data_IF_721137691989
#
_entry.id   IF_721137691989
#
_cell.length_a   1.000
_cell.length_b   1.000
_cell.length_c   1.000
_cell.angle_alpha   90.00
_cell.angle_beta   90.00
_cell.angle_gamma   90.00
#
_symmetry.space_group_name_H-M   'P 1'
#
loop_
_entity.id
_entity.type
_entity.pdbx_description
1 polymer ?
#
# COMPACT_ATOMS: atom_id res chain seq x y z
N UNK A 1 15.32 10.78 9.36
CA UNK A 1 16.02 9.56 9.09
C UNK A 1 15.08 8.03 9.02
N UNK A 2 15.24 7.64 7.61
CA UNK A 2 13.95 6.32 7.59
C UNK A 2 14.42 5.70 8.85
N UNK A 3 13.03 5.06 9.23
CA UNK A 3 12.80 3.77 10.43
C UNK A 3 13.02 2.57 9.61
N UNK A 4 13.66 1.65 10.09
CA UNK A 4 13.35 0.39 9.25
C UNK A 4 12.05 -0.83 10.06
N UNK A 5 11.69 -1.36 9.51
CA UNK A 5 10.50 -2.22 10.05
C UNK A 5 11.15 -2.93 11.59
N UNK A 6 12.08 -3.62 11.41
CA UNK A 6 12.79 -3.63 12.89
C UNK A 6 12.71 -2.69 14.19
N UNK A 7 13.24 -1.84 13.70
CA UNK A 7 13.53 -0.48 14.54
C UNK A 7 11.44 -0.20 15.13
N UNK A 8 11.39 0.24 13.85
CA UNK A 8 9.38 0.42 14.36
C UNK A 8 8.87 -0.70 15.47
N UNK A 9 9.24 -2.25 14.88
CA UNK A 9 8.47 -2.56 15.70
C UNK A 9 9.27 -2.57 17.34
N UNK A 10 10.13 -2.87 17.48
CA UNK A 10 11.55 -2.48 18.60
C UNK A 10 10.56 -1.22 19.23
N UNK A 11 10.59 -0.44 18.87
CA UNK A 11 9.92 0.94 19.44
C UNK A 11 8.34 0.59 20.21
N UNK A 12 7.88 -0.19 19.33
CA UNK A 12 6.45 -0.58 19.75
C UNK A 12 6.28 -1.82 20.99
N UNK A 13 7.42 -2.30 20.94
CA UNK A 13 8.20 -3.43 22.17
C UNK A 13 7.37 -4.47 22.04
N UNK A 14 7.59 -4.79 20.29
CA UNK A 14 7.44 -6.18 19.71
C UNK A 14 8.76 -6.41 19.39
N UNK A 15 9.20 -8.08 19.66
CA UNK A 15 10.20 -8.62 19.51
C UNK A 15 10.44 -8.46 17.81
N UNK A 16 11.33 -8.06 17.27
CA UNK A 16 11.58 -8.87 16.16
C UNK A 16 10.85 -10.02 15.13
N UNK A 17 11.27 -10.86 16.35
CA UNK A 17 10.86 -12.21 15.75
C UNK A 17 9.06 -12.18 15.81
N UNK A 18 8.32 -11.81 15.99
CA UNK A 18 7.02 -11.53 15.62
C UNK A 18 6.85 -11.09 14.59
N UNK A 19 7.34 -10.77 13.64
CA UNK A 19 7.35 -10.63 11.96
C UNK A 19 7.73 -11.88 11.19
N UNK A 20 6.22 -12.11 10.57
CA UNK A 20 6.75 -12.95 9.30
C UNK A 20 6.57 -12.13 8.27
N UNK A 21 7.71 -12.02 7.63
CA UNK A 21 8.35 -11.74 6.46
C UNK A 21 7.53 -12.60 5.01
N UNK A 22 6.23 -11.85 4.00
CA UNK A 22 6.22 -12.71 2.85
C UNK A 22 6.38 -11.73 1.72
N UNK A 23 6.35 -12.15 0.50
CA UNK A 23 6.73 -11.65 -0.53
C UNK A 23 5.46 -11.02 -0.89
N UNK A 24 5.03 -9.52 -1.92
CA UNK A 24 3.84 -8.98 -2.17
C UNK A 24 3.82 -10.00 -3.33
N UNK A 25 2.50 -10.34 -3.64
CA UNK A 25 1.51 -11.35 -4.16
C UNK A 25 2.12 -12.75 -3.72
N UNK A 26 1.94 -12.89 -3.12
CA UNK A 26 2.29 -14.42 -2.09
C UNK A 26 1.49 -15.03 -1.41
N UNK A 27 0.71 -15.99 -1.40
CA UNK A 27 -0.58 -16.46 -0.58
C UNK A 27 0.00 -16.44 1.05
N UNK A 28 -0.79 -15.58 1.57
CA UNK A 28 -0.94 -15.18 3.06
C UNK A 28 -1.96 -16.27 4.14
N UNK A 29 -1.18 -17.30 4.27
CA UNK A 29 -2.38 -17.91 5.45
C UNK A 29 -2.49 -17.29 6.98
N UNK A 30 -2.91 -16.57 7.11
CA UNK A 30 -3.03 -15.98 8.30
C UNK A 30 -4.67 -15.20 8.29
N UNK A 31 -5.11 -16.39 9.59
CA UNK A 31 -6.93 -15.83 9.54
C UNK A 31 -6.65 -15.26 10.86
N UNK A 32 -5.56 -14.39 11.63
CA UNK A 32 -5.83 -13.79 12.49
C UNK A 32 -6.10 -12.12 12.64
N UNK A 33 -6.97 -11.66 13.66
CA UNK A 33 -6.83 -10.54 13.50
C UNK A 33 -5.02 -9.52 13.59
N UNK A 34 -4.72 -8.76 13.45
CA UNK A 34 -3.67 -7.96 13.60
C UNK A 34 -2.95 -6.74 12.81
N UNK A 35 -2.04 -6.25 12.39
CA UNK A 35 -0.82 -5.35 12.07
C UNK A 35 -0.47 -6.03 10.75
N UNK A 36 -0.53 -5.13 9.94
CA UNK A 36 0.23 -5.48 8.63
C UNK A 36 1.16 -4.30 8.11
N UNK A 37 1.89 -4.52 7.20
CA UNK A 37 2.99 -3.26 7.26
C UNK A 37 3.33 -3.89 5.57
N UNK A 38 3.38 -2.87 4.76
CA UNK A 38 3.55 -3.28 3.42
C UNK A 38 4.79 -2.11 2.84
N UNK A 39 5.93 -2.97 2.71
CA UNK A 39 7.16 -2.10 2.56
C UNK A 39 7.91 -2.72 1.32
N UNK A 40 9.03 -1.35 0.74
CA UNK A 40 9.87 -1.72 -0.54
C UNK A 40 11.23 -2.81 -0.04
N UNK A 41 10.96 -3.78 1.13
CA UNK A 41 12.34 -4.28 1.38
C UNK A 41 11.81 -5.96 1.57
N UNK A 42 12.75 -6.77 1.34
CA UNK A 42 12.26 -8.05 1.94
C UNK A 42 12.85 -8.60 3.21
N UNK A 43 13.72 -7.33 3.46
CA UNK A 43 14.39 -6.87 4.74
C UNK A 43 14.14 -6.55 5.79
N UNK A 44 13.49 -6.69 6.84
CA UNK A 44 12.80 -5.86 8.37
C UNK A 44 14.27 -5.00 8.51
N UNK A 45 15.08 -5.62 8.57
CA UNK A 45 16.76 -4.76 9.10
C UNK A 45 17.55 -3.68 7.73
N UNK A 46 16.73 -3.87 6.69
CA UNK A 46 17.03 -2.62 5.61
C UNK A 46 16.14 -1.52 5.13
N UNK A 47 16.52 -0.25 4.96
CA UNK A 47 15.87 0.88 4.69
C UNK A 47 16.12 0.68 3.32
N UNK A 48 15.18 0.18 2.34
CA UNK A 48 15.35 0.31 0.80
C UNK A 48 14.27 1.44 0.28
N UNK A 49 15.24 2.31 -0.31
CA UNK A 49 14.20 3.63 -1.17
C UNK A 49 13.43 3.71 -2.30
N UNK A 50 12.66 4.28 -2.68
CA UNK A 50 12.64 4.58 -3.98
C UNK A 50 12.92 6.42 -4.58
N UNK A 51 13.43 6.97 -4.85
CA UNK A 51 13.78 7.99 -4.95
C UNK A 51 12.37 9.32 -6.01
N UNK A 52 12.07 7.98 -7.26
CA UNK A 52 10.89 8.76 -7.46
C UNK A 52 9.84 7.95 -7.86
N UNK A 53 8.56 8.17 -7.88
CA UNK A 53 6.93 7.59 -7.48
C UNK A 53 7.37 6.36 -8.99
N UNK A 54 7.29 5.47 -8.26
CA UNK A 54 7.45 4.01 -9.04
C UNK A 54 5.85 3.80 -9.57
N UNK A 55 5.03 4.34 -10.68
CA UNK A 55 4.29 5.01 -11.13
C UNK A 55 4.04 4.39 -12.62
N UNK A 56 3.43 3.79 -13.01
CA UNK A 56 3.33 3.15 -14.34
C UNK A 56 2.46 4.02 -14.95
N UNK A 57 3.04 4.80 -16.36
CA UNK A 57 1.77 5.57 -16.87
C UNK A 57 0.73 4.61 -17.60
N UNK A 58 1.33 3.76 -18.22
CA UNK A 58 -0.07 2.69 -18.81
C UNK A 58 -1.15 2.59 -18.14
N UNK A 59 -0.62 2.24 -16.62
CA UNK A 59 -2.03 1.61 -15.73
C UNK A 59 -2.47 3.30 -15.12
N UNK A 60 -1.99 4.18 -14.92
CA UNK A 60 -2.39 5.53 -14.58
C UNK A 60 -3.62 5.70 -15.38
N UNK A 61 -3.01 5.49 -17.06
CA UNK A 61 -3.99 5.72 -18.40
C UNK A 61 -5.13 5.42 -18.52
N UNK A 62 -4.96 3.67 -18.01
CA UNK A 62 -5.75 2.90 -17.71
C UNK A 62 -6.72 3.24 -16.84
N UNK A 63 -6.71 3.72 -15.47
CA UNK A 63 -7.36 3.89 -14.60
C UNK A 63 -7.96 5.31 -14.99
N UNK A 64 -7.36 5.90 -15.69
CA UNK A 64 -7.83 7.86 -15.89
C UNK A 64 -8.96 7.29 -16.83
N UNK A 65 -9.02 6.16 -17.50
CA UNK A 65 -9.72 5.55 -19.02
C UNK A 65 -11.48 5.28 -18.40
N UNK A 66 -11.09 4.24 -17.20
CA UNK A 66 -12.43 3.56 -16.61
C UNK A 66 -12.96 4.86 -15.66
N UNK A 67 -12.21 5.57 -15.48
CA UNK A 67 -12.77 6.56 -14.44
C UNK A 67 -13.97 7.39 -14.70
N UNK A 68 -13.23 7.81 -16.35
CA UNK A 68 -13.53 9.29 -17.24
C UNK A 68 -12.60 10.28 -16.85
N UNK A 69 -12.29 10.66 -15.41
CA UNK A 69 -11.67 12.20 -15.01
C UNK A 69 -11.58 11.91 -13.93
N UNK A 70 -10.40 12.25 -13.66
CA UNK A 70 -9.90 12.70 -12.19
C UNK A 70 -10.51 14.25 -11.86
N UNK A 71 -10.91 14.41 -10.58
CA UNK A 71 -11.10 15.90 -10.32
C UNK A 71 -9.45 16.36 -9.15
N UNK A 72 -8.89 17.31 -9.52
CA UNK A 72 -7.56 17.80 -8.54
C UNK A 72 -7.41 18.94 -8.87
N UNK A 73 -7.35 19.48 -7.28
CA UNK A 73 -7.88 20.88 -7.15
C UNK A 73 -9.12 21.71 -7.42
N UNK A 74 -9.93 20.94 -7.44
CA UNK A 74 -11.61 21.13 -8.24
C UNK A 74 -11.83 21.10 -9.56
N UNK A 75 -10.08 21.12 -10.95
CA UNK A 75 -10.94 20.53 -11.57
C UNK A 75 -10.38 19.66 -12.31
N UNK A 76 -11.58 19.26 -13.38
CA UNK A 76 -11.51 17.93 -13.74
C UNK A 76 -10.09 18.00 -14.75
N UNK A 77 -9.56 16.50 -14.84
CA UNK A 77 -8.54 16.22 -15.40
C UNK A 77 -8.51 14.38 -15.99
N UNK A 78 -8.20 14.72 -17.17
CA UNK A 78 -8.07 13.51 -17.98
C UNK A 78 -6.03 13.13 -18.16
N UNK A 79 -5.36 13.90 -17.88
CA UNK A 79 -4.08 14.01 -17.73
C UNK A 79 -2.88 13.69 -16.83
N UNK A 80 -2.41 12.23 -17.76
CA UNK A 80 -1.94 10.92 -16.43
C UNK A 80 -0.50 11.92 -15.74
N UNK A 81 -0.49 12.36 -16.78
CA UNK A 81 1.04 13.27 -15.92
C UNK A 81 0.74 13.96 -15.01
N UNK A 82 -0.32 15.16 -14.90
CA UNK A 82 -0.97 15.59 -14.15
C UNK A 82 -1.28 14.94 -12.95
N UNK A 83 -1.85 14.08 -13.09
CA UNK A 83 -2.91 12.88 -12.17
C UNK A 83 -1.18 12.05 -11.13
N UNK A 84 0.15 12.25 -12.19
CA UNK A 84 1.73 11.53 -12.24
C UNK A 84 2.18 12.89 -10.76
N UNK A 85 2.26 13.67 -11.61
CA UNK A 85 2.72 14.79 -10.60
C UNK A 85 1.52 15.37 -9.39
N UNK A 86 0.78 15.32 -9.27
CA UNK A 86 0.25 15.14 -7.95
C UNK A 86 0.69 14.27 -7.03
N UNK A 87 0.30 12.75 -7.65
CA UNK A 87 0.57 11.89 -6.65
C UNK A 87 2.02 11.83 -6.23
N UNK A 88 2.91 12.01 -7.01
CA UNK A 88 4.30 12.66 -6.74
C UNK A 88 4.49 13.35 -5.58
N UNK A 89 3.95 14.27 -5.40
CA UNK A 89 3.92 15.12 -4.36
C UNK A 89 3.62 14.57 -2.79
N UNK A 90 2.88 13.69 -3.10
CA UNK A 90 2.83 12.83 -1.31
C UNK A 90 3.74 11.66 -1.50
N UNK A 91 4.73 11.37 -2.59
CA UNK A 91 5.93 10.47 -2.23
C UNK A 91 6.83 10.89 -1.54
N UNK A 92 7.16 9.78 -0.32
CA UNK A 92 8.11 10.15 0.62
C UNK A 92 9.50 9.31 0.18
N UNK A 93 10.24 9.96 -0.80
CA UNK A 93 11.41 9.18 -1.43
C UNK A 93 12.40 8.47 -0.26
N UNK A 94 12.60 8.82 0.50
CA UNK A 94 13.47 8.07 1.71
C UNK A 94 12.58 7.56 2.73
N UNK A 95 11.63 6.83 2.50
CA UNK A 95 10.86 6.02 3.23
C UNK A 95 10.73 4.66 2.64
N UNK A 96 10.65 3.61 3.78
CA UNK A 96 10.78 2.13 3.26
C UNK A 96 9.67 1.44 3.35
N UNK A 97 8.43 2.27 4.50
CA UNK A 97 7.28 1.89 4.58
C UNK A 97 6.52 2.20 3.98
N UNK A 98 5.42 1.71 2.69
CA UNK A 98 4.48 2.32 2.40
C UNK A 98 3.24 2.43 2.94
N UNK A 99 2.66 1.49 3.43
CA UNK A 99 1.59 1.38 4.49
C UNK A 99 1.40 0.50 5.90
N UNK A 100 1.27 1.15 6.99
CA UNK A 100 0.69 0.26 8.00
C UNK A 100 -1.06 0.35 8.02
N UNK A 101 -1.60 -0.75 8.12
CA UNK A 101 -3.23 -1.13 8.46
C UNK A 101 -3.48 -2.41 9.43
N UNK A 102 -4.48 -1.74 10.54
CA UNK A 102 -5.38 -2.70 11.00
C UNK A 102 -6.18 -3.86 10.22
N UNK A 103 -5.80 -5.27 10.36
CA UNK A 103 -6.90 -5.83 9.77
C UNK A 103 -7.95 -6.69 10.99
N UNK A 104 -8.63 -5.87 11.10
CA UNK A 104 -9.63 -6.40 12.19
C UNK A 104 -10.40 -7.93 11.56
N UNK A 105 -10.82 -8.83 12.61
CA UNK A 105 -11.67 -9.79 12.02
C UNK A 105 -12.91 -9.17 11.80
N UNK A 106 -13.49 -9.85 10.52
CA UNK A 106 -14.51 -9.30 9.60
C UNK A 106 -16.09 -10.65 10.26
N UNK A 107 -17.13 -10.59 10.24
CA UNK A 107 -18.32 -11.34 10.44
C UNK A 107 -18.13 -12.80 9.49
N UNK A 108 -17.37 -12.49 8.55
CA UNK A 108 -17.00 -13.50 7.46
C UNK A 108 -15.86 -14.41 8.18
N UNK A 109 -15.03 -14.37 9.34
CA UNK A 109 -13.76 -14.84 9.86
C UNK A 109 -12.38 -14.38 8.52
N UNK A 110 -12.05 -13.29 8.17
CA UNK A 110 -11.57 -12.77 7.51
C UNK A 110 -10.11 -11.65 7.99
N UNK A 111 -8.89 -12.55 8.42
CA UNK A 111 -7.62 -11.96 9.26
C UNK A 111 -6.85 -11.45 8.32
N UNK A 112 -5.79 -10.79 8.35
CA UNK A 112 -4.74 -10.42 8.01
C UNK A 112 -5.03 -11.03 6.39
N UNK A 113 -4.76 -12.06 6.28
CA UNK A 113 -4.87 -12.39 4.30
C UNK A 113 -5.54 -12.15 4.11
N UNK A 114 -6.50 -12.40 4.35
CA UNK A 114 -7.61 -11.78 3.42
C UNK A 114 -7.73 -10.82 3.30
N UNK A 115 -7.20 -9.27 4.10
CA UNK A 115 -7.25 -8.20 3.95
C UNK A 115 -6.14 -7.40 3.35
N UNK A 116 -5.19 -8.52 2.89
CA UNK A 116 -3.98 -8.29 1.81
C UNK A 116 -4.36 -8.76 0.77
N UNK A 117 -4.65 -9.96 0.91
CA UNK A 117 -5.25 -10.31 -1.10
C UNK A 117 -6.35 -9.72 -1.61
N UNK A 118 -7.33 -9.13 -0.64
CA UNK A 118 -8.44 -7.88 -1.59
C UNK A 118 -7.26 -6.85 -2.12
N UNK A 119 -6.44 -6.69 -1.83
CA UNK A 119 -5.18 -5.57 -2.72
C UNK A 119 -4.80 -6.33 -4.16
N UNK A 120 -4.65 -7.38 -4.04
CA UNK A 120 -4.60 -8.19 -5.20
C UNK A 120 -5.13 -8.35 -6.39
N UNK A 121 -6.81 -8.41 -5.35
CA UNK A 121 -8.09 -8.75 -6.54
C UNK A 121 -8.92 -7.41 -7.11
N UNK A 122 -8.67 -6.42 -6.38
CA UNK A 122 -9.66 -5.26 -6.49
C UNK A 122 -8.97 -4.48 -7.51
N UNK A 123 -9.98 -4.23 -8.48
CA UNK A 123 -8.87 -3.59 -10.10
C UNK A 123 -8.69 -1.93 -9.35
N UNK A 124 -7.93 -1.51 -9.94
CA UNK A 124 -7.57 0.16 -9.14
C UNK A 124 -9.15 0.68 -10.09
N UNK A 125 -9.01 1.45 -9.47
CA UNK A 125 -10.43 2.18 -9.58
C UNK A 125 -11.96 1.74 -8.99
N UNK A 126 -11.66 0.45 -8.15
CA UNK A 126 -13.16 0.20 -7.89
C UNK A 126 -12.90 0.60 -6.22
N UNK A 127 -14.13 1.00 -5.95
CA UNK A 127 -14.34 2.01 -4.54
C UNK A 127 -14.54 1.14 -3.52
N UNK A 128 -13.90 -0.44 -3.94
CA UNK A 128 -14.11 -1.23 -2.29
C UNK A 128 -13.45 -2.39 -3.11
N UNK A 129 -13.25 -4.03 -2.01
CA UNK A 129 -13.33 -3.47 -0.43
C UNK A 129 -12.62 -2.45 0.54
N UNK A 130 -11.53 -1.59 0.09
CA UNK A 130 -10.53 -0.65 1.11
C UNK A 130 -11.22 0.92 0.79
N UNK A 131 -12.05 1.09 1.89
CA UNK A 131 -12.46 2.36 2.02
C UNK A 131 -11.31 3.65 2.04
N UNK A 132 -9.79 3.32 2.22
CA UNK A 132 -9.04 3.80 2.24
C UNK A 132 -8.06 3.68 0.83
N UNK A 133 -8.28 2.55 -0.01
CA UNK A 133 -7.39 2.81 -1.58
C UNK A 133 -8.45 3.30 -2.14
N UNK A 134 -7.75 4.46 -2.93
CA UNK A 134 -8.18 4.59 -4.33
C UNK A 134 -9.38 4.66 -5.02
N UNK A 135 -10.56 5.29 -4.77
CA UNK A 135 -11.69 5.13 -5.40
C UNK A 135 -11.14 6.28 -6.01
#
# INVERSE_FOLDING_TARGET
MPITIKQLVEEVGLPPTAIKVVKWNSPIDCKNKGVYIVSLSENAVLNRTIKELPISMNILEAWIKKLGYFTIDKEKTQDAGVVKGRLAEFWIPDENILYIEKAPLRKSSDGIGNRVREYYRTAIGNAGPHVGGIG
#
